data_IF_807197930810
#
_entry.id   IF_807197930810
#
_cell.length_a   1.000
_cell.length_b   1.000
_cell.length_c   1.000
_cell.angle_alpha   90.00
_cell.angle_beta   90.00
_cell.angle_gamma   90.00
#
_symmetry.space_group_name_H-M   'P 1'
#
loop_
_entity.id
_entity.type
_entity.pdbx_description
1 polymer ?
#
# COMPACT_ATOMS: atom_id res chain seq x y z
N UNK A 1 22.73 20.59 16.54
CA UNK A 1 21.74 19.87 16.80
C UNK A 1 20.69 20.30 15.51
N UNK A 2 20.46 21.58 15.07
CA UNK A 2 20.10 22.01 14.07
C UNK A 2 20.43 20.91 12.62
N UNK A 3 21.75 21.38 12.27
CA UNK A 3 21.91 20.53 10.98
C UNK A 3 21.62 18.99 10.95
N UNK A 4 21.38 18.24 12.27
CA UNK A 4 20.87 16.66 12.32
C UNK A 4 19.65 16.38 12.03
N UNK A 5 19.04 17.40 12.46
CA UNK A 5 17.01 17.20 11.85
C UNK A 5 17.10 17.56 10.68
N UNK A 6 18.02 18.50 9.79
CA UNK A 6 17.43 19.04 8.67
C UNK A 6 17.83 18.09 7.92
N UNK A 7 19.05 17.27 8.17
CA UNK A 7 19.60 15.82 7.39
C UNK A 7 18.74 14.75 7.37
N UNK A 8 17.92 14.74 8.84
CA UNK A 8 17.02 13.82 8.81
C UNK A 8 15.74 14.52 7.77
N UNK A 9 15.45 15.53 7.88
CA UNK A 9 14.18 15.64 7.37
C UNK A 9 14.60 15.48 5.59
N UNK A 10 15.58 16.09 5.36
CA UNK A 10 16.02 15.92 3.91
C UNK A 10 16.00 14.22 3.01
N UNK A 11 16.25 13.21 4.34
CA UNK A 11 16.08 12.13 3.88
C UNK A 11 14.98 11.56 4.10
N UNK A 12 13.84 12.29 4.75
CA UNK A 12 13.18 11.60 5.50
C UNK A 12 11.57 12.20 4.35
N UNK A 13 11.54 13.27 4.43
CA UNK A 13 10.76 13.97 3.51
C UNK A 13 10.09 13.54 2.20
N UNK A 14 11.33 12.97 1.12
CA UNK A 14 11.33 12.67 0.00
C UNK A 14 10.30 10.95 -0.24
N UNK A 15 10.28 10.52 1.03
CA UNK A 15 9.50 9.64 1.14
C UNK A 15 8.29 9.35 1.63
N UNK A 16 7.77 10.25 1.68
CA UNK A 16 6.48 10.77 2.13
C UNK A 16 5.60 10.52 1.58
N UNK A 17 5.72 10.87 -0.02
CA UNK A 17 4.51 10.49 -0.86
C UNK A 17 4.10 9.06 -1.43
N UNK A 18 5.44 8.42 -1.23
CA UNK A 18 5.08 6.82 -1.66
C UNK A 18 4.95 5.84 -0.16
N UNK A 19 5.01 6.88 1.28
CA UNK A 19 4.60 5.95 2.28
C UNK A 19 2.83 6.00 2.18
N UNK A 20 2.03 7.26 1.91
CA UNK A 20 1.19 7.91 2.07
C UNK A 20 0.79 7.17 1.34
N UNK A 21 0.97 6.61 -0.12
CA UNK A 21 0.07 5.67 -1.52
C UNK A 21 0.17 4.60 -1.26
N UNK A 22 1.41 3.75 -0.55
CA UNK A 22 1.41 2.33 0.25
C UNK A 22 0.12 2.69 1.49
N UNK A 23 0.06 3.56 2.35
CA UNK A 23 -0.92 3.54 3.60
C UNK A 23 -2.65 3.70 2.87
N UNK A 24 -2.68 4.16 2.01
CA UNK A 24 -3.91 4.84 1.16
C UNK A 24 -4.65 3.02 0.67
N UNK A 25 -3.27 2.46 -0.30
CA UNK A 25 -3.80 1.30 -0.68
C UNK A 25 -4.08 0.19 -0.18
N UNK A 26 -3.59 -0.18 1.32
CA UNK A 26 -3.50 -0.61 2.74
C UNK A 26 -5.37 -0.81 3.50
N UNK A 27 -5.09 0.53 3.21
CA UNK A 27 -6.57 1.10 4.25
C UNK A 27 -7.69 1.63 3.65
N UNK A 28 -7.58 2.17 2.39
CA UNK A 28 -8.54 2.79 1.42
C UNK A 28 -9.34 3.96 2.50
N UNK A 29 -8.83 4.53 3.01
CA UNK A 29 -9.18 5.38 3.66
C UNK A 29 -8.17 6.59 4.21
N UNK A 30 -8.50 7.64 3.13
CA UNK A 30 -6.97 9.07 3.02
C UNK A 30 -7.24 9.52 4.30
N UNK A 31 -7.74 9.72 5.53
CA UNK A 31 -7.57 9.98 6.51
C UNK A 31 -6.81 9.19 7.74
N UNK A 32 -7.33 8.25 7.73
CA UNK A 32 -6.67 6.99 8.37
C UNK A 32 -4.95 6.56 7.94
N UNK A 33 -5.04 6.85 6.61
CA UNK A 33 -3.73 6.41 6.28
C UNK A 33 -2.80 7.55 6.16
N UNK A 34 -3.15 9.13 6.56
CA UNK A 34 -2.50 10.36 6.96
C UNK A 34 -1.95 10.19 8.35
N UNK A 35 -2.69 9.37 9.07
CA UNK A 35 -2.78 9.05 10.69
C UNK A 35 -1.76 8.03 10.54
N UNK A 36 -1.63 7.11 9.76
CA UNK A 36 -0.94 5.95 9.87
C UNK A 36 0.64 6.21 9.43
N UNK A 37 0.62 7.14 8.47
CA UNK A 37 1.74 8.05 7.75
C UNK A 37 2.52 8.61 9.05
N UNK A 38 1.48 9.65 9.38
CA UNK A 38 2.17 10.34 10.91
C UNK A 38 2.77 9.48 11.73
N UNK A 39 2.02 8.50 12.60
CA UNK A 39 2.70 7.38 13.74
C UNK A 39 3.86 7.08 13.10
N UNK A 40 4.21 6.29 11.85
CA UNK A 40 4.75 5.57 11.35
C UNK A 40 6.32 6.70 11.40
N UNK A 41 6.07 7.68 10.95
CA UNK A 41 7.15 9.14 10.96
C UNK A 41 7.52 9.46 12.25
N UNK A 42 6.93 9.55 13.52
CA UNK A 42 6.89 9.54 14.69
C UNK A 42 7.60 9.14 15.43
N UNK A 43 7.62 7.57 15.39
CA UNK A 43 7.98 6.38 15.66
C UNK A 43 9.67 6.35 14.63
N UNK A 44 9.71 6.54 13.74
CA UNK A 44 10.75 6.66 12.97
C UNK A 44 11.86 7.74 13.04
N UNK A 45 11.37 8.70 13.69
CA UNK A 45 12.13 10.01 14.18
C UNK A 45 12.73 9.39 15.73
N UNK A 46 12.06 9.10 16.56
CA UNK A 46 12.61 8.93 18.06
C UNK A 46 13.21 7.29 17.83
N UNK A 47 13.28 6.28 16.47
CA UNK A 47 14.47 5.84 16.44
C UNK A 47 15.58 5.57 15.70
N UNK A 48 15.74 7.32 15.34
CA UNK A 48 16.53 7.61 14.20
C UNK A 48 17.56 7.26 14.59
N UNK A 49 17.98 7.70 16.32
CA UNK A 49 19.68 7.32 16.60
C UNK A 49 19.98 6.08 16.53
N UNK A 50 19.03 5.04 16.56
CA UNK A 50 19.56 3.53 16.45
C UNK A 50 19.56 3.37 15.39
N UNK A 51 18.96 4.33 14.00
CA UNK A 51 18.97 3.65 13.04
C UNK A 51 20.65 2.99 12.47
N UNK A 52 20.13 2.16 11.24
CA UNK A 52 22.33 1.88 11.29
C UNK A 52 22.48 2.53 10.01
N UNK A 53 23.13 3.17 10.02
CA UNK A 53 23.07 4.68 8.98
C UNK A 53 23.33 3.76 7.11
N UNK A 54 24.24 2.60 7.24
CA UNK A 54 24.54 2.07 5.71
C UNK A 54 23.41 0.86 5.42
N UNK A 55 21.95 1.15 6.44
CA UNK A 55 20.60 0.08 5.93
C UNK A 55 20.17 1.12 4.94
N UNK A 56 19.19 0.31 4.04
CA UNK A 56 18.38 0.86 3.12
C UNK A 56 17.44 1.85 4.20
N UNK A 57 16.87 2.71 3.64
CA UNK A 57 16.88 3.79 4.95
C UNK A 57 15.07 3.41 4.37
N UNK A 58 14.18 3.47 2.92
CA UNK A 58 13.30 3.10 2.23
C UNK A 58 12.72 1.79 3.19
N UNK A 59 13.45 0.85 2.75
CA UNK A 59 12.53 -0.48 3.48
C UNK A 59 12.84 -0.51 5.06
N UNK A 60 13.42 0.77 5.63
CA UNK A 60 13.69 0.65 7.23
C UNK A 60 11.81 1.43 7.52
N UNK A 61 11.44 2.68 6.87
CA UNK A 61 10.49 3.48 6.91
C UNK A 61 9.28 2.91 6.66
N UNK A 62 9.08 1.81 5.37
CA UNK A 62 8.27 1.06 5.19
C UNK A 62 7.65 -0.49 6.02
N UNK A 63 8.97 -0.78 6.87
CA UNK A 63 8.81 -2.00 7.99
C UNK A 63 8.15 -1.33 8.84
N UNK A 64 8.55 0.01 9.66
CA UNK A 64 7.70 0.80 10.61
C UNK A 64 6.45 1.06 10.41
N UNK A 65 6.15 1.40 9.10
CA UNK A 65 4.44 1.59 8.54
C UNK A 65 3.81 0.87 8.65
N UNK A 66 4.35 -0.49 7.77
CA UNK A 66 3.71 -1.83 7.67
C UNK A 66 3.44 -2.58 9.71
N UNK A 67 4.74 -1.91 10.68
CA UNK A 67 4.00 -3.01 11.22
C UNK A 67 3.05 -2.18 12.41
N UNK A 68 3.47 -0.71 12.10
CA UNK A 68 1.98 0.37 13.25
C UNK A 68 0.84 -0.18 12.21
N UNK A 69 0.02 -0.11 10.87
CA UNK A 69 -0.43 -1.16 10.24
C UNK A 69 -1.30 -2.10 10.97
N UNK A 70 -0.12 -3.39 10.98
CA UNK A 70 -0.56 -4.77 11.66
C UNK A 70 -0.89 -4.74 13.06
N UNK A 71 -0.29 -3.80 13.99
CA UNK A 71 -0.29 -3.44 15.31
C UNK A 71 -2.41 -2.89 15.00
N UNK A 72 -2.95 -1.67 14.38
CA UNK A 72 -3.84 -1.30 14.13
C UNK A 72 -5.19 -2.69 14.04
N UNK A 73 -4.63 -3.20 12.82
CA UNK A 73 -5.40 -4.30 12.22
C UNK A 73 -5.93 -5.52 13.33
N UNK A 74 -5.01 -5.83 14.37
CA UNK A 74 -4.47 -6.97 15.48
C UNK A 74 -5.81 -6.10 16.63
N UNK A 75 -5.98 -4.76 16.50
CA UNK A 75 -6.94 -4.22 17.37
C UNK A 75 -8.11 -4.56 17.00
N UNK A 76 -8.48 -3.79 15.59
CA UNK A 76 -9.26 -3.87 15.29
C UNK A 76 -10.02 -5.64 14.74
N UNK A 77 -9.37 -6.38 15.53
CA UNK A 77 -9.98 -7.50 15.18
C UNK A 77 -11.29 -8.01 16.22
N UNK A 78 -11.57 -6.77 16.96
CA UNK A 78 -12.89 -6.75 17.79
C UNK A 78 -14.02 -5.86 17.14
N UNK A 79 -13.71 -5.35 16.06
CA UNK A 79 -14.55 -4.38 15.68
C UNK A 79 -14.68 -4.59 14.46
N UNK A 80 -15.92 -4.53 13.99
CA UNK A 80 -16.31 -4.91 12.36
C UNK A 80 -16.29 -3.13 11.72
N UNK A 81 -14.94 -2.78 11.35
CA UNK A 81 -15.62 -1.63 10.43
C UNK A 81 -15.42 -1.90 8.86
N UNK A 82 -16.87 -1.41 8.81
CA UNK A 82 -17.19 -1.62 7.21
C UNK A 82 -16.48 -1.11 6.32
N UNK A 83 -16.83 -0.44 5.32
CA UNK A 83 -16.29 -0.32 4.20
C UNK A 83 -16.62 0.79 3.70
N UNK A 84 -15.69 2.74 4.73
CA UNK A 84 -16.15 3.62 4.42
C UNK A 84 -15.24 4.25 3.66
N UNK A 85 -15.94 4.32 2.00
CA UNK A 85 -15.52 5.26 1.02
C UNK A 85 -14.57 5.49 0.60
N UNK A 86 -13.65 5.01 -0.73
CA UNK A 86 -12.79 5.63 -1.99
C UNK A 86 -13.88 6.46 -2.85
N UNK A 87 -14.57 7.09 -2.89
CA UNK A 87 -15.43 7.83 -3.47
C UNK A 87 -14.04 8.73 -4.71
N UNK A 88 -13.02 9.36 -3.72
CA UNK A 88 -12.15 10.44 -4.21
C UNK A 88 -11.24 10.10 -4.96
N UNK A 89 -11.24 8.60 -5.32
CA UNK A 89 -10.16 7.99 -5.74
C UNK A 89 -10.32 7.31 -7.56
N UNK A 90 -11.81 7.18 -7.26
CA UNK A 90 -12.70 6.68 -8.50
C UNK A 90 -12.94 8.04 -9.28
N UNK A 91 -13.38 9.27 -8.32
CA UNK A 91 -13.56 10.66 -9.09
C UNK A 91 -12.12 11.36 -9.89
N UNK A 92 -11.10 11.20 -9.35
CA UNK A 92 -9.94 11.26 -9.96
C UNK A 92 -9.43 11.17 -11.89
N UNK A 93 -10.24 9.91 -12.00
CA UNK A 93 -10.55 9.58 -13.52
C UNK A 93 -11.84 10.05 -14.26
N UNK A 94 -11.50 10.66 -15.16
CA UNK A 94 -12.55 11.75 -15.73
C UNK A 94 -13.32 10.50 -17.10
N UNK A 95 -12.57 9.54 -17.25
CA UNK A 95 -13.03 8.21 -17.89
C UNK A 95 -13.99 7.07 -16.58
N UNK A 96 -15.81 7.30 -16.45
CA UNK A 96 -16.31 6.34 -15.87
C UNK A 96 -15.79 4.65 -16.30
N UNK A 97 -14.82 4.30 -17.40
CA UNK A 97 -14.83 3.22 -17.24
C UNK A 97 -13.39 2.74 -16.40
N UNK A 98 -12.99 4.06 -16.18
CA UNK A 98 -11.64 3.41 -16.17
C UNK A 98 -11.59 3.43 -14.20
N UNK A 99 -12.63 4.41 -14.12
CA UNK A 99 -13.19 4.83 -12.46
C UNK A 99 -13.37 2.93 -12.03
N UNK A 100 -14.12 2.26 -12.72
CA UNK A 100 -15.06 1.12 -12.68
C UNK A 100 -13.93 -0.18 -12.48
N UNK A 101 -12.89 0.04 -13.22
CA UNK A 101 -11.70 -0.59 -13.57
C UNK A 101 -10.63 -0.33 -12.04
N UNK A 102 -10.40 0.91 -11.66
CA UNK A 102 -10.34 1.14 -10.33
C UNK A 102 -10.31 0.48 -9.05
N UNK A 103 -12.06 0.96 -9.06
CA UNK A 103 -12.80 0.00 -7.90
C UNK A 103 -12.33 -1.33 -8.00
N UNK A 104 -12.53 -2.15 -9.08
CA UNK A 104 -12.31 -3.59 -9.11
C UNK A 104 -11.09 -3.67 -8.22
N UNK A 105 -10.16 -3.73 -8.94
CA UNK A 105 -8.83 -4.13 -8.58
C UNK A 105 -8.49 -3.71 -6.62
N UNK A 106 -9.08 -2.55 -6.48
CA UNK A 106 -9.12 -1.84 -4.75
C UNK A 106 -10.08 -3.02 -3.94
N UNK A 107 -11.08 -3.49 -4.44
CA UNK A 107 -11.69 -4.60 -3.77
C UNK A 107 -10.97 -5.88 -3.92
N UNK A 108 -10.05 -6.22 -5.17
CA UNK A 108 -9.72 -7.38 -5.26
C UNK A 108 -8.04 -7.45 -4.39
N UNK A 109 -7.79 -6.23 -4.14
CA UNK A 109 -7.03 -6.06 -2.99
C UNK A 109 -7.26 -6.34 -1.88
N UNK A 110 -8.69 -5.86 -1.16
CA UNK A 110 -9.11 -5.76 -0.21
C UNK A 110 -9.54 -7.21 0.17
N UNK A 111 -9.72 -8.26 -0.92
CA UNK A 111 -10.15 -9.92 -0.45
C UNK A 111 -8.86 -10.13 -0.29
N UNK A 112 -7.69 -9.89 -0.13
CA UNK A 112 -6.35 -10.60 0.08
C UNK A 112 -5.52 -11.00 1.60
N UNK A 113 -4.88 -11.93 1.70
CA UNK A 113 -4.61 -12.28 2.67
C UNK A 113 -4.30 -10.78 3.22
N UNK A 114 -3.37 -10.19 4.46
CA UNK A 114 -2.70 -9.27 4.66
C UNK A 114 -1.53 -9.54 4.03
N UNK A 115 -0.80 -10.55 4.47
CA UNK A 115 0.64 -10.94 4.04
C UNK A 115 0.97 -10.55 2.55
N UNK A 116 0.13 -11.07 1.61
CA UNK A 116 0.15 -11.23 0.22
C UNK A 116 -0.62 -9.55 -0.34
N UNK A 117 -1.46 -8.91 -0.04
CA UNK A 117 -1.13 -7.39 0.08
C UNK A 117 -0.32 -6.51 -0.15
N UNK A 118 0.21 -6.92 1.27
CA UNK A 118 1.38 -5.95 1.30
C UNK A 118 2.39 -6.46 0.77
N UNK A 119 2.64 -7.56 0.28
CA UNK A 119 3.76 -7.75 -0.70
C UNK A 119 3.59 -7.75 -2.22
N UNK A 120 2.00 -7.61 -3.09
CA UNK A 120 1.82 -7.07 -3.75
C UNK A 120 1.91 -5.71 -4.04
N UNK A 121 1.65 -4.44 -3.11
CA UNK A 121 1.76 -3.55 -2.98
C UNK A 121 3.02 -3.21 -3.09
N UNK A 122 4.14 -3.44 -2.31
CA UNK A 122 5.47 -3.12 -2.36
C UNK A 122 6.06 -3.41 -3.47
N UNK A 123 5.71 -4.54 -3.60
CA UNK A 123 6.20 -4.91 -5.70
C UNK A 123 5.71 -4.00 -6.38
N UNK A 124 4.78 -3.73 -6.79
CA UNK A 124 3.72 -3.53 -7.66
C UNK A 124 3.64 -2.11 -7.90
N UNK A 125 3.26 -1.33 -6.23
CA UNK A 125 3.33 0.00 -6.55
C UNK A 125 4.16 0.72 -6.24
N UNK A 126 5.14 0.11 -5.33
CA UNK A 126 6.25 0.38 -4.83
C UNK A 126 7.48 0.38 -5.22
N UNK A 127 7.40 -0.61 -6.31
CA UNK A 127 8.57 -0.83 -7.33
C UNK A 127 10.21 -1.74 -6.54
N UNK A 128 9.37 -1.87 -5.34
CA UNK A 128 10.51 -2.46 -4.41
C UNK A 128 10.90 -4.18 -4.90
N UNK A 129 12.31 -3.97 -5.15
CA UNK A 129 13.09 -5.23 -5.45
C UNK A 129 12.26 -6.18 -4.42
N UNK A 130 12.61 -7.74 -4.23
CA UNK A 130 12.41 -8.61 -3.78
C UNK A 130 13.19 -8.50 -2.23
N UNK A 131 14.60 -8.44 -2.60
CA UNK A 131 15.22 -7.61 -1.07
C UNK A 131 14.68 -7.09 -0.40
N UNK A 132 14.15 -5.94 -0.79
CA UNK A 132 13.33 -4.94 0.12
C UNK A 132 12.60 -5.42 0.33
N UNK A 133 11.72 -5.96 -0.37
CA UNK A 133 10.28 -6.43 0.26
C UNK A 133 10.52 -7.43 1.26
N UNK A 134 11.87 -8.46 1.09
CA UNK A 134 11.55 -8.77 2.70
C UNK A 134 12.60 -8.82 3.68
N UNK A 135 13.06 -7.51 3.55
CA UNK A 135 13.36 -6.81 4.45
C UNK A 135 12.29 -5.81 5.64
N UNK A 136 11.45 -5.23 3.94
CA UNK A 136 9.98 -4.62 4.94
C UNK A 136 9.36 -5.65 5.95
N UNK A 137 8.86 -6.90 4.92
CA UNK A 137 8.36 -8.05 5.59
C UNK A 137 8.49 -8.59 6.59
N UNK A 138 10.42 -8.75 6.87
CA UNK A 138 10.96 -9.68 8.06
C UNK A 138 11.00 -11.20 7.71
N UNK A 139 10.74 -11.53 6.24
CA UNK A 139 10.63 -13.02 5.58
C UNK A 139 12.04 -13.37 4.47
N UNK A 140 12.20 -14.51 4.37
CA UNK A 140 13.32 -14.55 3.44
C UNK A 140 12.76 -14.10 1.99
N UNK A 141 13.43 -14.21 0.68
CA UNK A 141 12.94 -13.58 -0.58
C UNK A 141 12.30 -14.80 -1.24
N UNK A 142 12.45 -15.89 -0.75
CA UNK A 142 11.64 -17.00 -1.72
C UNK A 142 10.83 -17.12 -1.14
N UNK A 143 10.22 -16.58 0.11
CA UNK A 143 8.35 -16.42 0.84
C UNK A 143 8.03 -15.26 -0.05
N UNK A 144 8.73 -14.00 -0.48
CA UNK A 144 8.22 -12.77 -1.00
C UNK A 144 7.73 -13.32 -2.29
N UNK A 145 8.64 -14.28 -3.55
CA UNK A 145 8.28 -15.04 -4.22
C UNK A 145 6.84 -15.45 -4.08
N UNK A 146 6.84 -16.53 -3.24
CA UNK A 146 5.52 -18.06 -3.44
C UNK A 146 4.64 -16.62 -2.76
N UNK A 147 4.37 -15.75 -2.27
CA UNK A 147 3.46 -14.77 -1.61
C UNK A 147 2.81 -13.78 -2.77
N UNK A 148 3.92 -13.23 -3.45
CA UNK A 148 3.77 -12.50 -4.67
C UNK A 148 2.46 -13.26 -5.86
N UNK A 149 3.46 -14.59 -6.00
CA UNK A 149 3.05 -15.15 -7.36
C UNK A 149 1.21 -15.60 -6.80
N UNK A 150 0.97 -16.00 -5.66
CA UNK A 150 -0.19 -16.33 -5.10
C UNK A 150 -1.09 -14.92 -5.01
N UNK A 151 -0.65 -13.87 -4.90
CA UNK A 151 -1.39 -12.66 -4.61
C UNK A 151 -1.85 -12.44 -6.11
N UNK A 152 -1.28 -12.10 -6.83
CA UNK A 152 -1.51 -12.45 -8.27
C UNK A 152 -2.22 -12.91 -8.70
N UNK A 153 -2.00 -14.24 -8.93
CA UNK A 153 -2.93 -15.35 -9.07
C UNK A 153 -4.57 -14.90 -8.50
N UNK A 154 -4.10 -14.63 -7.39
CA UNK A 154 -5.72 -14.39 -6.48
C UNK A 154 -6.53 -12.78 -7.17
N UNK A 155 -5.79 -11.92 -7.53
CA UNK A 155 -5.83 -11.15 -7.95
C UNK A 155 -6.90 -11.45 -9.54
N UNK A 156 -5.87 -12.30 -10.15
CA UNK A 156 -6.06 -12.78 -11.89
C UNK A 156 -7.73 -13.35 -11.68
N UNK A 157 -7.95 -13.91 -10.73
CA UNK A 157 -9.02 -14.69 -10.58
C UNK A 157 -10.41 -13.77 -9.77
N UNK A 158 -9.88 -12.90 -9.06
CA UNK A 158 -11.27 -12.02 -8.89
C UNK A 158 -11.57 -11.06 -9.95
N UNK A 159 -10.41 -10.67 -10.70
CA UNK A 159 -10.99 -9.86 -11.90
C UNK A 159 -11.20 -10.30 -12.99
N UNK A 160 -11.30 -11.80 -13.41
CA UNK A 160 -11.50 -12.55 -14.24
C UNK A 160 -13.25 -12.86 -14.45
N UNK A 161 -13.34 -12.68 -12.85
CA UNK A 161 -14.92 -13.24 -12.60
C UNK A 161 -15.98 -11.90 -11.84
N UNK A 162 -15.34 -10.95 -12.34
CA UNK A 162 -15.69 -9.49 -12.21
C UNK A 162 -16.39 -9.21 -13.23
N UNK A 163 -17.35 -8.61 -13.37
CA UNK A 163 -18.51 -8.78 -14.79
C UNK A 163 -17.79 -7.35 -15.71
N UNK A 164 -16.72 -7.83 -16.57
CA UNK A 164 -16.21 -6.70 -17.07
C UNK A 164 -17.16 -6.19 -18.47
N UNK A 165 -17.72 -5.13 -17.85
CA UNK A 165 -18.30 -4.50 -18.38
C UNK A 165 -18.09 -3.81 -20.24
N UNK A 166 -18.18 -4.69 -20.89
CA UNK A 166 -17.70 -4.56 -22.24
C UNK A 166 -18.51 -3.14 -22.83
N UNK A 167 -18.15 -2.21 -22.35
CA UNK A 167 -18.69 -0.68 -23.20
C UNK A 167 -18.81 -0.84 -24.68
N UNK A 168 -19.01 -1.93 -25.58
CA UNK A 168 -19.63 -1.46 -26.87
C UNK A 168 -19.88 -0.21 -27.11
N UNK A 169 -19.43 0.45 -27.57
CA UNK A 169 -19.55 1.64 -28.59
C UNK A 169 -20.31 1.56 -30.17
N UNK A 170 -21.75 0.66 -29.70
CA UNK A 170 -22.64 0.70 -31.29
C UNK A 170 -22.72 2.28 -31.60
N UNK A 171 -21.75 2.58 -32.62
CA UNK A 171 -22.34 3.30 -33.49
C UNK A 171 -23.56 3.06 -34.33
N UNK A 172 -24.58 4.12 -34.07
CA UNK A 172 -25.72 3.69 -34.88
C UNK A 172 -25.50 4.46 -36.14
N UNK A 173 -25.32 3.43 -37.53
CA UNK A 173 -25.42 4.46 -38.55
C UNK A 173 -27.03 4.20 -39.19
N UNK A 174 -27.04 5.43 -40.00
CA UNK A 174 -28.52 6.01 -39.95
C UNK A 174 -29.04 5.90 -41.68
#
# INVERSE_FOLDING_TARGET
>A
MENALDDLAALIEPQIPALRRYAVALLREREAADDLVQDALERAIRAWPQRRRDGDLRAWLFAILRNRYLEGVRGRRGVEVGPELLDDVADASADPGAALGVRDVLDGLAGLPEDQRSVLLLVAVEDMSYAEAAAVLAVPVGTVMSRLSRARGRMRAFLDLAPTVVTGHLRRVK
#
